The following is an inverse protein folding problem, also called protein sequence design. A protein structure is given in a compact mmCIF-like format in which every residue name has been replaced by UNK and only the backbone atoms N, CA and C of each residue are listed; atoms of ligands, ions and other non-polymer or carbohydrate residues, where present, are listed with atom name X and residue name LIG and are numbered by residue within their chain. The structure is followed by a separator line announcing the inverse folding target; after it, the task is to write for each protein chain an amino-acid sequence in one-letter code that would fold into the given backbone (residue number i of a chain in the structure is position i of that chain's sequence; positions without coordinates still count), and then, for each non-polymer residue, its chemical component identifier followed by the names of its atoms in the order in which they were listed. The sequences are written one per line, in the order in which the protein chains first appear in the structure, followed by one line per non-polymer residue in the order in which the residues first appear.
data_IF_603836150287
#
_entry.id   IF_603836150287
#
_cell.length_a   1.000
_cell.length_b   1.000
_cell.length_c   1.000
_cell.angle_alpha   90.00
_cell.angle_beta   90.00
_cell.angle_gamma   90.00
#
_symmetry.space_group_name_H-M   'P 1'
#
loop_
_entity.id
_entity.type
_entity.pdbx_description
1 polymer ?
#
# COMPACT_ATOMS: atom_id res chain seq x y z
N UNK A 1 -12.00 -19.21 16.25
CA UNK A 1 -10.42 -19.40 15.01
C UNK A 1 -10.15 -18.36 14.62
N UNK A 2 -9.05 -17.05 15.57
CA UNK A 2 -8.11 -16.06 15.06
C UNK A 2 -7.22 -16.50 14.89
N UNK A 3 -6.40 -17.48 14.96
CA UNK A 3 -4.83 -17.63 14.38
C UNK A 3 -4.43 -17.43 12.60
N UNK A 4 -5.78 -18.33 12.17
CA UNK A 4 -5.53 -17.75 10.81
C UNK A 4 -5.13 -16.84 10.14
N UNK A 5 -5.47 -15.94 10.33
CA UNK A 5 -5.54 -14.64 9.81
C UNK A 5 -4.20 -13.86 10.07
N UNK A 6 -3.93 -13.97 11.36
CA UNK A 6 -2.43 -13.20 11.67
C UNK A 6 -1.29 -14.50 11.20
N UNK A 7 -1.63 -15.58 10.87
CA UNK A 7 -0.37 -16.58 10.71
C UNK A 7 -0.32 -16.41 9.30
N UNK A 8 -1.58 -16.18 8.12
CA UNK A 8 -1.18 -15.68 7.15
C UNK A 8 -0.56 -14.37 6.89
N UNK A 9 -0.85 -13.39 7.46
CA UNK A 9 -0.40 -12.08 7.53
C UNK A 9 1.59 -12.41 7.40
N UNK A 10 1.62 -13.33 8.60
CA UNK A 10 3.02 -13.44 8.87
C UNK A 10 3.93 -13.75 7.31
N UNK A 11 3.08 -14.79 7.20
CA UNK A 11 3.31 -15.64 5.54
C UNK A 11 3.49 -14.91 4.57
N UNK A 12 2.77 -13.95 4.36
CA UNK A 12 2.83 -13.03 3.01
C UNK A 12 3.91 -12.27 3.35
N UNK A 13 4.07 -11.07 4.69
CA UNK A 13 4.75 -10.30 4.72
C UNK A 13 6.07 -11.34 4.52
N UNK A 14 6.62 -12.34 4.73
CA UNK A 14 8.02 -13.25 4.47
C UNK A 14 7.93 -13.41 3.31
N UNK A 15 6.88 -13.93 2.60
CA UNK A 15 7.09 -13.96 1.18
C UNK A 15 7.42 -12.65 0.42
N UNK A 16 6.87 -11.80 1.06
CA UNK A 16 7.62 -10.60 -0.07
C UNK A 16 8.70 -9.61 0.59
N UNK A 17 8.98 -10.11 1.85
CA UNK A 17 10.42 -9.48 2.04
C UNK A 17 11.36 -10.50 1.64
N UNK A 18 11.20 -11.69 1.42
CA UNK A 18 12.28 -12.41 0.73
C UNK A 18 12.30 -12.79 -0.74
N UNK A 19 11.31 -12.47 -1.37
CA UNK A 19 11.06 -12.01 -2.41
C UNK A 19 11.82 -11.15 -3.28
N UNK A 20 11.36 -9.75 -2.40
CA UNK A 20 12.47 -8.40 -3.00
C UNK A 20 14.14 -8.84 -2.67
N UNK A 21 14.45 -9.53 -1.60
CA UNK A 21 16.11 -9.79 -1.13
C UNK A 21 16.66 -10.55 -2.24
N UNK A 22 15.51 -11.49 -3.00
CA UNK A 22 16.35 -12.59 -4.14
C UNK A 22 15.70 -12.13 -5.58
N UNK A 23 15.29 -11.02 -5.32
CA UNK A 23 14.73 -9.99 -6.32
C UNK A 23 14.00 -11.18 -7.42
N UNK A 24 13.00 -11.86 -6.57
CA UNK A 24 12.14 -12.96 -7.26
C UNK A 24 11.32 -12.04 -7.93
N UNK A 25 10.91 -12.86 -9.00
CA UNK A 25 10.04 -12.14 -10.69
C UNK A 25 8.46 -11.55 -9.68
N UNK A 26 7.72 -10.45 -10.84
CA UNK A 26 6.65 -10.11 -9.94
C UNK A 26 5.39 -11.56 -10.06
N UNK A 27 5.41 -11.80 -10.96
CA UNK A 27 4.81 -13.78 -11.89
C UNK A 27 5.19 -14.33 -10.88
N UNK A 28 6.03 -14.77 -10.24
CA UNK A 28 6.51 -16.03 -9.04
C UNK A 28 5.96 -15.47 -7.84
N UNK A 29 5.72 -14.20 -7.50
CA UNK A 29 5.13 -13.65 -6.55
C UNK A 29 3.65 -14.07 -6.60
N UNK A 30 3.17 -13.29 -7.73
CA UNK A 30 1.71 -13.26 -7.69
C UNK A 30 0.97 -14.45 -7.74
N UNK A 31 1.93 -15.71 -8.46
CA UNK A 31 1.38 -16.98 -8.51
C UNK A 31 0.94 -17.42 -7.38
N UNK A 32 2.73 -16.85 -6.29
CA UNK A 32 2.56 -17.59 -4.85
C UNK A 32 1.59 -16.89 -3.97
N UNK A 33 1.05 -15.87 -3.98
CA UNK A 33 -0.21 -15.02 -3.24
C UNK A 33 -1.51 -15.81 -3.72
N UNK A 34 -1.55 -15.71 -5.38
CA UNK A 34 -3.06 -16.48 -5.83
C UNK A 34 -3.06 -17.84 -5.23
N UNK A 35 -2.00 -18.64 -5.22
CA UNK A 35 -2.08 -19.92 -4.17
C UNK A 35 -3.09 -19.89 -3.08
N UNK A 36 -1.79 -18.66 -1.80
CA UNK A 36 -2.80 -18.21 -1.07
C UNK A 36 -3.65 -18.11 -0.81
N UNK A 37 -3.77 -17.48 -1.52
CA UNK A 37 -5.88 -16.98 -1.47
C UNK A 37 -6.73 -17.66 -2.08
N UNK A 38 -6.04 -18.38 -2.68
CA UNK A 38 -7.42 -19.85 -3.19
C UNK A 38 -7.49 -20.39 -2.28
N UNK A 39 -6.47 -20.61 -1.53
CA UNK A 39 -6.47 -22.17 -0.24
C UNK A 39 -7.08 -21.33 1.31
N UNK A 40 -7.25 -19.95 0.89
CA UNK A 40 -7.96 -18.98 2.44
C UNK A 40 -9.04 -18.27 2.04
N UNK A 41 -10.07 -18.05 0.45
CA UNK A 41 -10.45 -17.25 0.35
C UNK A 41 -11.94 -17.29 0.92
N UNK A 42 -12.46 -18.34 2.17
CA UNK A 42 -13.82 -18.20 2.96
C UNK A 42 -13.21 -17.58 4.40
N UNK A 43 -12.46 -17.20 4.72
CA UNK A 43 -12.13 -16.81 5.74
C UNK A 43 -11.42 -14.96 6.33
N UNK A 44 -10.31 -15.15 5.20
CA UNK A 44 -9.63 -13.62 5.64
C UNK A 44 -10.20 -12.91 4.28
N UNK A 45 -10.80 -11.53 5.05
CA UNK A 45 -11.24 -10.54 4.21
C UNK A 45 -10.04 -9.67 3.06
N UNK A 46 -10.04 -9.14 1.90
CA UNK A 46 -9.20 -8.77 1.17
C UNK A 46 -8.53 -8.09 1.68
N UNK A 47 -9.36 -6.88 2.80
CA UNK A 47 -8.19 -5.67 3.46
C UNK A 47 -6.88 -5.98 4.15
N UNK A 48 -7.57 -7.66 4.73
CA UNK A 48 -6.78 -7.97 5.61
C UNK A 48 -5.28 -8.45 4.59
N UNK A 49 -5.33 -8.95 3.06
CA UNK A 49 -4.31 -9.38 2.43
C UNK A 49 -3.75 -8.11 1.94
N UNK A 50 -4.00 -7.13 1.69
CA UNK A 50 -3.75 -5.86 1.12
C UNK A 50 -2.96 -4.90 2.53
N UNK A 51 -3.09 -5.45 3.71
CA UNK A 51 -2.38 -5.08 4.42
C UNK A 51 -1.16 -5.64 4.50
N UNK A 52 -1.30 -7.19 5.11
CA UNK A 52 -0.46 -7.84 4.69
C UNK A 52 1.11 -7.77 3.27
N UNK A 53 0.51 -7.02 2.46
CA UNK A 53 0.78 -6.80 1.25
C UNK A 53 2.22 -5.74 1.54
N UNK A 54 0.96 -4.82 1.83
CA UNK A 54 2.02 -3.55 1.56
C UNK A 54 2.93 -3.51 3.15
N UNK A 55 2.54 -4.04 4.30
CA UNK A 55 3.67 -4.60 5.48
C UNK A 55 4.91 -5.11 5.06
N UNK A 56 4.79 -6.12 3.78
CA UNK A 56 5.60 -6.66 3.22
C UNK A 56 6.66 -6.18 2.37
N UNK A 57 5.81 -5.56 1.70
CA UNK A 57 6.64 -4.24 0.93
C UNK A 57 7.31 -2.64 1.80
N UNK A 58 6.89 -2.53 2.97
CA UNK A 58 7.66 -1.56 3.27
C UNK A 58 8.48 -1.94 4.24
N UNK A 59 8.53 -3.64 5.08
CA UNK A 59 9.35 -4.33 5.67
C UNK A 59 10.70 -4.26 4.18
N UNK A 60 10.59 -5.04 3.30
CA UNK A 60 11.79 -4.82 1.72
C UNK A 60 12.39 -3.61 2.03
N UNK A 61 11.66 -2.49 1.88
CA UNK A 61 12.25 -1.39 2.23
C UNK A 61 13.09 -0.64 3.08
N UNK A 62 12.69 -1.01 4.35
CA UNK A 62 13.47 -0.67 5.83
C UNK A 62 14.69 -1.73 5.78
N UNK A 63 14.71 -2.71 4.84
CA UNK A 63 16.09 -3.73 4.84
C UNK A 63 16.94 -3.28 3.63
N UNK A 64 16.74 -2.58 3.10
CA UNK A 64 17.89 -1.78 1.56
C UNK A 64 18.19 -0.45 1.91
N UNK A 65 17.73 0.73 2.48
CA UNK A 65 17.39 1.51 2.83
C UNK A 65 18.60 2.50 4.07
N UNK A 66 19.50 3.21 3.79
CA UNK A 66 20.16 4.27 4.95
C UNK A 66 18.89 4.55 5.42
N UNK A 67 18.10 5.02 6.52
CA UNK A 67 17.05 5.29 6.89
C UNK A 67 17.06 6.47 7.32
N UNK A 68 18.50 6.99 7.63
CA UNK A 68 19.44 8.52 7.44
C UNK A 68 19.08 9.63 6.21
N UNK A 69 18.71 8.89 5.09
CA UNK A 69 18.72 9.53 3.82
C UNK A 69 17.11 9.59 3.29
N UNK A 70 16.12 10.75 3.14
CA UNK A 70 15.04 10.54 2.77
C UNK A 70 15.07 10.02 1.30
N UNK A 71 16.00 10.90 0.51
CA UNK A 71 15.60 10.50 -1.07
C UNK A 71 15.93 8.96 -1.43
N UNK A 72 17.24 7.89 -0.31
CA UNK A 72 16.70 6.77 -0.50
C UNK A 72 15.97 6.00 0.08
N UNK A 73 15.19 6.38 0.80
CA UNK A 73 13.94 6.20 1.44
C UNK A 73 12.76 6.23 0.11
N UNK A 74 12.75 7.41 -0.48
CA UNK A 74 12.11 7.38 -1.70
C UNK A 74 12.29 6.50 -2.73
N UNK A 75 13.44 6.62 -3.37
CA UNK A 75 13.89 5.62 -4.25
C UNK A 75 13.56 3.94 -4.24
N UNK A 76 13.90 3.88 -3.14
CA UNK A 76 13.73 2.29 -2.57
C UNK A 76 12.11 1.89 -2.47
N UNK A 77 11.50 3.14 -1.85
CA UNK A 77 9.92 3.07 -1.68
C UNK A 77 9.06 2.82 -3.33
N UNK A 78 9.34 3.54 -4.57
CA UNK A 78 9.07 3.45 -5.91
C UNK A 78 9.97 2.13 -6.41
N UNK A 79 11.32 1.94 -6.42
CA UNK A 79 11.79 0.65 -6.75
C UNK A 79 11.08 -0.86 -6.08
N UNK A 80 10.26 -0.48 -4.96
CA UNK A 80 9.49 -1.84 -4.26
C UNK A 80 8.17 -1.78 -4.86
N UNK A 81 7.90 -0.41 -4.93
CA UNK A 81 6.34 -0.56 -5.45
C UNK A 81 6.09 -0.46 -6.68
N UNK A 82 6.79 -0.20 -7.46
CA UNK A 82 6.91 -0.21 -9.03
C UNK A 82 7.13 -1.83 -9.26
N UNK A 83 7.97 -2.57 -8.91
CA UNK A 83 7.82 -4.12 -8.64
C UNK A 83 6.82 -4.48 -8.56
N UNK A 84 6.08 -4.48 -7.09
CA UNK A 84 5.43 -5.67 -6.51
C UNK A 84 3.76 -4.57 -6.44
N UNK A 85 3.53 -3.51 -6.61
CA UNK A 85 2.84 -2.78 -6.53
C UNK A 85 1.44 -3.19 -6.93
N UNK A 86 1.46 -3.45 -8.32
CA UNK A 86 0.28 -4.39 -9.42
C UNK A 86 -0.07 -5.42 -8.63
N UNK A 87 0.65 -5.57 -7.35
CA UNK A 87 -0.29 -7.81 -6.98
C UNK A 87 -1.49 -6.90 -5.77
N UNK A 88 -1.31 -5.52 -5.08
CA UNK A 88 -2.52 -5.10 -4.94
C UNK A 88 -3.63 -4.89 -5.60
N UNK A 89 -3.62 -4.64 -7.25
CA UNK A 89 -5.06 -5.05 -7.44
C UNK A 89 -6.01 -5.23 -7.77
N UNK A 90 -5.83 -6.79 -7.29
CA UNK A 90 -7.50 -7.67 -6.97
C UNK A 90 -7.46 -7.53 -5.43
N UNK A 91 -6.54 -6.81 -4.43
CA UNK A 91 -7.38 -6.46 -2.99
C UNK A 91 -7.91 -4.66 -3.11
N UNK A 92 -7.82 -4.21 -4.01
CA UNK A 92 -8.06 -2.97 -3.93
C UNK A 92 -9.19 -2.60 -4.50
N UNK A 93 -10.35 -3.58 -4.62
CA UNK A 93 -11.04 -3.27 -5.32
C UNK A 93 -12.76 -2.38 -5.17
N UNK A 94 -12.63 -1.67 -3.95
CA UNK A 94 -13.60 -0.71 -3.80
C UNK A 94 -12.98 0.21 -3.04
N UNK A 95 -13.48 1.86 -3.19
CA UNK A 95 -12.94 2.89 -2.25
C UNK A 95 -13.00 2.56 -0.72
N UNK A 96 -14.22 1.52 0.02
CA UNK A 96 -13.37 0.90 1.70
C UNK A 96 -12.09 0.20 1.14
N UNK A 97 -11.66 -0.39 0.42
CA UNK A 97 -10.62 -1.38 0.55
C UNK A 97 -9.42 -0.43 0.40
N UNK A 98 -9.48 0.21 -0.79
CA UNK A 98 -8.51 1.56 -0.81
C UNK A 98 -8.16 2.35 0.37
N UNK A 99 -9.20 2.88 1.21
CA UNK A 99 -9.18 3.56 2.11
C UNK A 99 -8.69 2.96 3.73
N UNK A 100 -8.79 1.51 3.80
CA UNK A 100 -7.95 0.54 4.52
C UNK A 100 -6.70 0.18 4.30
N UNK A 101 -6.10 0.47 2.82
CA UNK A 101 -4.73 0.42 2.48
C UNK A 101 -4.26 1.68 2.88
N UNK A 102 -4.74 2.73 3.18
CA UNK A 102 -4.56 3.72 3.60
C UNK A 102 -4.10 3.80 5.17
N UNK A 103 -4.73 3.66 5.21
CA UNK A 103 -5.24 3.21 7.16
C UNK A 103 -4.09 2.47 7.43
N UNK A 104 -4.22 1.08 6.99
CA UNK A 104 -2.73 0.67 7.28
C UNK A 104 -1.72 0.82 7.34
N UNK A 105 -0.71 1.94 5.95
CA UNK A 105 0.13 2.47 5.73
C UNK A 105 0.22 3.76 7.19
N UNK A 106 -0.68 4.49 7.33
CA UNK A 106 -0.57 5.29 8.46
C UNK A 106 -0.51 4.36 9.51
N UNK A 107 -0.93 3.18 10.46
CA UNK A 107 -0.63 2.62 11.31
C UNK A 107 0.81 1.83 11.29
N UNK A 108 1.39 2.00 9.95
CA UNK A 108 2.87 1.70 10.17
C UNK A 108 3.89 2.46 10.02
N UNK A 109 3.07 3.97 10.17
CA UNK A 109 3.81 5.02 10.12
C UNK A 109 3.73 5.52 11.34
N UNK A 110 2.74 5.41 12.21
CA UNK A 110 2.54 5.67 13.35
C UNK A 110 3.47 4.32 14.62
N UNK A 111 3.64 3.83 14.30
CA UNK A 111 4.59 2.24 14.35
C UNK A 111 5.79 3.52 15.71
N UNK A 112 6.04 3.00 16.82
CA UNK A 112 7.55 3.54 17.34
C UNK A 112 8.75 3.05 16.49
N UNK A 113 9.55 4.19 16.70
CA UNK A 113 10.47 4.44 15.29
C UNK A 113 10.28 4.19 13.90
N UNK A 114 9.27 4.87 13.66
CA UNK A 114 8.98 3.82 12.59
C UNK A 114 9.65 4.85 11.11
N UNK A 115 10.09 4.89 10.20
CA UNK A 115 11.09 4.99 9.40
C UNK A 115 10.26 5.88 8.37
N UNK A 116 8.88 5.62 8.16
CA UNK A 116 8.09 5.93 7.13
C UNK A 116 7.45 7.14 7.58
N UNK A 117 7.35 7.61 8.99
CA UNK A 117 6.70 8.92 8.72
C UNK A 117 7.22 10.13 8.55
N UNK A 118 8.62 10.01 7.76
CA UNK A 118 8.40 11.60 7.41
C UNK A 118 8.33 11.50 5.92
N UNK A 119 8.20 10.13 5.51
CA UNK A 119 7.72 9.79 4.05
C UNK A 119 6.57 9.48 3.46
N UNK A 120 5.24 9.56 4.74
CA UNK A 120 4.30 9.11 4.91
C UNK A 120 3.15 9.53 2.89
N UNK A 121 3.44 10.71 3.01
CA UNK A 121 3.01 11.28 1.61
C UNK A 121 3.52 10.44 0.27
N UNK A 122 4.70 10.29 0.13
CA UNK A 122 5.38 9.87 -0.97
C UNK A 122 4.73 8.35 -1.02
N UNK A 123 4.44 7.12 0.32
CA UNK A 123 3.88 6.24 0.48
C UNK A 123 2.95 6.28 -0.57
N UNK A 124 2.04 7.02 -0.36
CA UNK A 124 0.37 7.70 -0.71
C UNK A 124 0.31 8.10 -2.02
N UNK A 125 1.30 8.85 -2.26
CA UNK A 125 1.78 8.92 -3.72
C UNK A 125 1.99 8.09 -4.58
N UNK A 126 3.30 6.96 -4.37
CA UNK A 126 3.40 5.53 -4.79
C UNK A 126 1.95 4.69 -5.11
N UNK A 127 1.06 4.53 -3.73
CA UNK A 127 -0.05 3.33 -4.04
C UNK A 127 -1.24 4.69 -5.06
N UNK A 128 -1.03 5.39 -5.47
CA UNK A 128 -1.90 6.21 -6.18
C UNK A 128 -1.89 5.90 -7.87
N UNK A 129 -0.12 5.85 -7.99
CA UNK A 129 -0.29 4.95 -9.53
C UNK A 129 -0.26 3.22 -9.42
N UNK A 130 -0.74 2.93 -8.53
CA UNK A 130 -1.27 1.51 -8.55
C UNK A 130 -2.60 1.10 -8.17
N UNK A 131 -3.14 1.07 -7.50
CA UNK A 131 -3.89 0.71 -6.40
C UNK A 131 -5.03 1.63 -6.08
N UNK A 132 -4.68 2.95 -5.34
CA UNK A 132 -5.26 3.59 -4.50
C UNK A 132 -6.09 4.37 -5.78
N UNK A 133 -7.01 5.24 -5.65
CA UNK A 133 -7.66 6.01 -6.39
C UNK A 133 -7.69 7.06 -5.59
N UNK A 134 -7.63 8.49 -6.20
CA UNK A 134 -7.84 9.74 -5.59
C UNK A 134 -8.71 10.27 -4.53
N UNK A 135 -9.78 9.58 -5.25
CA UNK A 135 -11.00 9.17 -4.59
C UNK A 135 -10.96 8.74 -2.95
N UNK A 136 -10.33 8.19 -3.07
CA UNK A 136 -10.10 7.38 -1.50
C UNK A 136 -8.85 8.12 -0.57
N UNK A 137 -7.68 8.55 -1.56
CA UNK A 137 -6.93 9.54 -0.97
C UNK A 137 -8.06 10.78 -0.37
N UNK A 138 -8.25 11.76 -1.14
CA UNK A 138 -9.33 12.50 -0.18
C UNK A 138 -10.29 12.46 0.67
N UNK A 139 -10.80 11.13 0.49
CA UNK A 139 -12.05 10.73 1.60
C UNK A 139 -11.08 10.52 2.51
N UNK A 140 -10.15 9.52 2.86
CA UNK A 140 -8.95 9.93 4.11
C UNK A 140 -8.77 10.97 4.80
N UNK A 141 -8.13 11.58 3.41
CA UNK A 141 -7.37 13.26 3.96
C UNK A 141 -8.87 13.55 4.90
N UNK A 142 -10.18 13.85 4.51
CA UNK A 142 -11.29 14.47 4.68
C UNK A 142 -11.57 14.19 6.22
N UNK A 143 -11.84 12.87 6.20
CA UNK A 143 -11.61 12.14 7.63
C UNK A 143 -10.68 12.35 8.62
N UNK A 144 -9.47 12.97 8.58
CA UNK A 144 -8.43 13.22 9.14
C UNK A 144 -8.74 14.52 9.74
N UNK A 145 -9.07 15.56 8.46
CA UNK A 145 -9.24 17.35 8.97
C UNK A 145 -9.83 17.19 9.69
N UNK A 146 -11.20 16.60 9.51
CA UNK A 146 -12.05 16.35 10.52
C UNK A 146 -11.46 15.78 11.77
N UNK A 147 -11.32 15.18 12.14
CA UNK A 147 -11.21 14.45 13.62
C UNK A 147 -9.39 15.64 14.55
N UNK A 148 -8.78 16.31 13.22
CA UNK A 148 -7.93 17.61 13.49
C UNK A 148 -8.83 18.68 14.42
N UNK A 149 -9.68 18.73 13.61
CA UNK A 149 -10.84 20.12 13.77
C UNK A 149 -11.65 19.43 15.17
N UNK A 150 -11.64 18.26 15.65
CA UNK A 150 -12.25 17.57 16.88
C UNK A 150 -11.39 18.04 17.63
N UNK A 151 -10.26 17.55 17.62
CA UNK A 151 -8.72 17.66 18.55
C UNK A 151 -8.79 16.33 18.93
N UNK A 152 -8.96 15.60 18.24
CA UNK A 152 -9.18 13.85 18.42
C UNK A 152 -7.68 13.16 17.62
N UNK A 153 -6.47 14.14 16.98
CA UNK A 153 -6.01 13.28 16.69
C UNK A 153 -4.56 13.67 17.44
N UNK A 154 -3.71 12.68 17.58
CA UNK A 154 -1.86 12.94 18.12
C UNK A 154 -1.41 13.43 17.67
N UNK A 155 -0.34 13.99 18.07
CA UNK A 155 0.93 14.82 17.28
C UNK A 155 1.52 13.90 16.46
N UNK A 156 1.35 12.97 16.53
CA UNK A 156 2.22 11.58 15.52
C UNK A 156 1.20 12.02 13.80
N UNK A 157 -0.28 11.77 14.75
CA UNK A 157 -1.32 11.66 13.43
C UNK A 157 -0.86 12.89 12.53
N UNK A 158 -1.19 14.57 13.29
CA UNK A 158 -1.06 15.76 13.41
C UNK A 158 -0.10 16.06 11.75
N UNK A 159 1.36 15.34 11.98
CA UNK A 159 2.78 15.32 11.67
C UNK A 159 2.30 14.23 9.86
N UNK A 160 1.90 13.24 10.40
CA UNK A 160 1.60 12.56 8.70
C UNK A 160 0.36 13.47 8.18
N UNK A 161 -0.46 13.63 8.75
CA UNK A 161 -1.49 14.84 7.47
C UNK A 161 -0.71 16.05 7.31
N UNK A 162 -0.19 16.50 8.01
CA UNK A 162 0.88 17.80 7.54
C UNK A 162 1.83 16.98 6.51
N UNK A 163 2.73 16.32 6.59
CA UNK A 163 3.46 15.50 5.48
C UNK A 163 2.48 15.32 3.98
N UNK A 164 1.51 14.73 4.50
CA UNK A 164 0.46 14.47 3.09
C UNK A 164 -0.33 15.90 2.54
N UNK A 165 -0.49 16.84 3.33
CA UNK A 165 -1.14 18.03 3.10
C UNK A 165 -0.30 18.78 2.10
N UNK A 166 1.43 18.29 2.38
CA UNK A 166 2.57 19.07 1.44
C UNK A 166 2.87 17.97 0.39
N UNK A 167 2.19 16.75 0.11
CA UNK A 167 2.54 16.32 -1.13
C UNK A 167 1.91 16.53 -1.84
N UNK A 168 2.21 16.52 -3.14
CA UNK A 168 1.55 16.63 -4.67
C UNK A 168 0.39 15.20 -4.93
N UNK A 169 -0.40 14.86 -4.91
CA UNK A 169 -1.08 14.57 -4.97
C UNK A 169 -1.92 14.67 -6.10
N UNK A 170 -1.62 13.76 -7.54
CA UNK A 170 -2.10 13.89 -8.84
C UNK A 170 -1.62 12.97 -9.57
N UNK A 171 -1.80 13.10 -10.95
CA UNK A 171 -1.61 12.21 -11.99
C UNK A 171 0.09 12.58 -12.40
N UNK A 172 0.84 11.68 -11.72
CA UNK A 172 3.10 12.32 -11.61
C UNK A 172 3.03 12.18 -13.16
N UNK A 173 2.74 12.96 -13.72
CA UNK A 173 3.12 12.85 -14.76
C UNK A 173 2.36 11.49 -16.05
N UNK A 174 1.98 12.25 -16.73
CA UNK A 174 1.74 11.28 -17.91
C UNK A 174 2.53 10.49 -18.58
N UNK A 175 2.37 9.45 -19.46
CA UNK A 175 2.98 8.23 -20.19
C UNK A 175 3.28 6.95 -19.04
N UNK A 176 2.51 6.21 -19.06
CA UNK A 176 2.63 5.14 -19.24
C UNK A 176 1.96 4.99 -20.58
N UNK A 177 2.55 5.66 -21.87
CA UNK A 177 2.16 4.79 -23.03
C UNK A 177 2.54 3.30 -22.79
N UNK A 178 1.37 2.71 -23.13
CA UNK A 178 1.20 0.84 -22.93
C UNK A 178 0.52 0.29 -22.18
N UNK A 179 0.18 1.29 -20.19
CA UNK A 179 -0.69 0.88 -19.80
C UNK A 179 -1.52 1.74 -19.60
N UNK A 180 -2.43 2.06 -20.13
CA UNK A 180 -4.02 2.89 -19.49
C UNK A 180 -4.67 1.91 -18.55
N UNK A 181 -3.68 2.77 -17.29
CA UNK A 181 -4.51 2.67 -15.56
C UNK A 181 -5.87 2.86 -16.21
N UNK A 182 -6.59 2.11 -16.34
CA UNK A 182 -8.30 2.61 -16.43
C UNK A 182 -8.77 1.35 -17.40
N UNK A 183 -8.10 1.50 -18.67
CA UNK A 183 -8.92 0.36 -19.41
C UNK A 183 -8.59 -1.16 -19.33
N UNK A 184 -7.13 -1.43 -18.66
CA UNK A 184 -7.50 -2.97 -17.91
C UNK A 184 -8.70 -3.50 -17.17
N UNK A 185 -8.89 -1.86 -16.25
CA UNK A 185 -9.77 -2.48 -14.87
C UNK A 185 -11.04 -2.28 -15.12
N UNK A 186 -11.54 -1.30 -16.63
CA UNK A 186 -12.55 -1.16 -16.99
C UNK A 186 -12.83 -2.03 -17.78
N UNK A 187 -12.00 -3.02 -18.79
CA UNK A 187 -12.38 -3.98 -19.70
C UNK A 187 -12.99 -5.12 -18.95
N UNK A 188 -12.07 -5.74 -17.28
CA UNK A 188 -12.24 -6.34 -17.10
C UNK A 188 -13.84 -6.55 -16.10
N UNK A 189 -14.18 -5.10 -16.08
CA UNK A 189 -15.77 -5.18 -14.84
C UNK A 189 -16.34 -4.89 -16.46
N UNK A 190 -16.58 -4.69 -17.71
CA UNK A 190 -17.62 -4.54 -19.06
C UNK A 190 -17.35 -5.74 -19.30
N UNK A 191 -16.61 -6.75 -19.39
CA UNK A 191 -17.00 -8.36 -19.75
C UNK A 191 -17.52 -9.30 -18.99
N UNK A 192 -17.92 -8.61 -17.48
CA UNK A 192 -18.67 -9.48 -16.60
C UNK A 192 -17.57 -10.69 -15.88
N UNK A 193 -16.17 -10.86 -16.12
CA UNK A 193 -15.60 -11.83 -15.63
C UNK A 193 -15.25 -11.87 -14.38
#
# INVERSE_FOLDING_TARGET
MEGGAEDLSAEIVGLLETAYERSDSMDKIRNQLERMSETLAESVPHSKYAEAIVKGMLLAVRRRVNLNERLSIQETIDLVFDAYGPILIPYATSNTTQIQIIESVEKICLEPQSPFSPVFGIIIQTLSRHCVNVEAIVDWEKRRKAAREEGTLSQQEMTLLWNMEHTQIGPTGGILEGYEIGKGSQDARDMGL
#
